data_IF_355451492066
#
_entry.id   IF_355451492066
#
_cell.length_a   1.000
_cell.length_b   1.000
_cell.length_c   1.000
_cell.angle_alpha   90.00
_cell.angle_beta   90.00
_cell.angle_gamma   90.00
#
_symmetry.space_group_name_H-M   'P 1'
#
loop_
_entity.id
_entity.type
_entity.pdbx_description
1 polymer ?
#
# COMPACT_ATOMS: atom_id res chain seq x y z
N UNK A 1 7.32 -2.14 53.87
CA UNK A 1 8.25 -0.64 52.83
C UNK A 1 8.76 -1.44 51.73
N UNK A 2 9.22 -2.45 51.42
CA UNK A 2 10.49 -2.84 50.56
C UNK A 2 9.47 -3.44 49.73
N UNK A 3 8.50 -4.29 49.64
CA UNK A 3 7.59 -4.95 49.12
C UNK A 3 6.92 -3.97 48.04
N UNK A 4 6.56 -3.01 48.44
CA UNK A 4 5.62 -1.77 47.84
C UNK A 4 6.32 -1.17 46.24
N UNK A 5 7.28 -1.31 46.53
CA UNK A 5 7.95 -0.34 45.69
C UNK A 5 8.12 -1.63 44.61
N UNK A 6 8.90 -2.99 44.76
CA UNK A 6 8.37 -3.80 43.71
C UNK A 6 7.61 -3.67 42.99
N UNK A 7 6.33 -3.84 43.40
CA UNK A 7 4.92 -4.24 42.99
C UNK A 7 4.75 -2.70 41.67
N UNK A 8 5.26 -1.71 42.18
CA UNK A 8 4.97 -0.42 41.72
C UNK A 8 6.09 -0.59 39.87
N UNK A 9 6.95 -0.87 40.24
CA UNK A 9 8.59 -1.31 39.52
C UNK A 9 7.86 -2.17 38.50
N UNK A 10 7.30 -3.09 38.82
CA UNK A 10 7.07 -4.43 38.06
C UNK A 10 5.51 -3.61 37.30
N UNK A 11 4.95 -3.08 37.67
CA UNK A 11 3.39 -2.46 36.94
C UNK A 11 3.74 -1.40 35.85
N UNK A 12 5.12 -0.86 36.13
CA UNK A 12 5.17 0.57 35.21
C UNK A 12 5.88 -0.34 33.86
N UNK A 13 6.72 -1.54 33.86
CA UNK A 13 7.39 -1.92 33.13
C UNK A 13 6.41 -3.05 31.87
N UNK A 14 5.19 -3.41 32.87
CA UNK A 14 4.02 -4.17 32.07
C UNK A 14 3.71 -3.02 30.97
N UNK A 15 3.07 -2.13 31.44
CA UNK A 15 2.42 -0.90 30.73
C UNK A 15 3.31 -0.80 29.17
N UNK A 16 4.51 -0.28 29.45
CA UNK A 16 5.58 0.14 28.48
C UNK A 16 5.38 -1.36 27.39
N UNK A 17 5.48 -2.25 27.54
CA UNK A 17 5.59 -3.34 26.71
C UNK A 17 4.23 -3.74 25.83
N UNK A 18 3.33 -3.16 26.49
CA UNK A 18 1.99 -3.15 25.28
C UNK A 18 1.97 -2.20 24.02
N UNK A 19 2.16 -0.96 24.71
CA UNK A 19 2.67 0.51 23.46
C UNK A 19 3.51 0.02 22.33
N UNK A 20 4.48 -1.00 22.19
CA UNK A 20 5.23 -0.66 21.10
C UNK A 20 4.51 -1.82 20.07
N UNK A 21 3.94 -2.74 20.33
CA UNK A 21 3.67 -4.07 19.31
C UNK A 21 2.58 -3.65 17.97
N UNK A 22 1.80 -2.40 18.45
CA UNK A 22 0.52 -1.52 18.04
C UNK A 22 1.61 -1.02 16.72
N UNK A 23 2.29 0.11 17.07
CA UNK A 23 2.87 0.64 16.30
C UNK A 23 3.75 -0.23 15.05
N UNK A 24 4.54 -0.91 15.62
CA UNK A 24 5.26 -1.82 14.73
C UNK A 24 3.91 -3.29 14.00
N UNK A 25 2.88 -2.88 13.23
CA UNK A 25 2.41 -3.94 12.83
C UNK A 25 1.35 -3.03 12.20
N UNK A 26 1.38 -1.50 12.62
CA UNK A 26 0.76 -0.42 11.54
C UNK A 26 1.89 -0.27 10.69
N UNK A 27 2.85 -0.46 10.79
CA UNK A 27 4.02 0.01 10.05
C UNK A 27 4.02 -0.92 8.69
N UNK A 28 4.03 -2.70 9.49
CA UNK A 28 4.10 -3.49 8.63
C UNK A 28 3.37 -3.62 7.84
N UNK A 29 1.34 -3.41 7.88
CA UNK A 29 0.88 -3.22 7.14
C UNK A 29 1.11 -2.21 5.77
N UNK A 30 1.76 -0.90 6.15
CA UNK A 30 1.77 0.16 5.56
C UNK A 30 3.25 0.13 4.28
N UNK A 31 4.02 -0.65 4.54
CA UNK A 31 4.94 -1.74 4.18
C UNK A 31 4.95 -2.41 3.01
N UNK A 32 3.67 -3.16 3.11
CA UNK A 32 3.48 -4.51 2.31
C UNK A 32 1.96 -3.74 1.09
N UNK A 33 1.12 -2.59 0.84
CA UNK A 33 1.01 -2.46 0.11
C UNK A 33 0.94 -1.66 -0.82
N UNK A 34 2.44 -0.87 -0.43
CA UNK A 34 2.88 0.00 -1.04
C UNK A 34 4.58 -1.14 -1.47
N UNK A 35 4.61 -2.55 -1.38
CA UNK A 35 5.35 -3.34 -2.14
C UNK A 35 4.59 -4.03 -3.19
N UNK A 36 2.86 -3.84 -3.10
CA UNK A 36 2.19 -4.75 -4.05
C UNK A 36 1.90 -3.71 -4.88
N UNK A 37 1.75 -2.70 -5.05
CA UNK A 37 2.03 -1.30 -5.95
C UNK A 37 3.61 -1.36 -6.52
N UNK A 38 4.20 -1.99 -6.10
CA UNK A 38 5.49 -1.75 -6.91
C UNK A 38 5.81 -3.33 -7.07
N UNK A 39 4.91 -4.16 -6.85
CA UNK A 39 5.31 -5.41 -7.28
C UNK A 39 4.32 -5.31 -9.13
N UNK A 40 3.29 -4.95 -9.05
CA UNK A 40 2.33 -4.93 -9.70
C UNK A 40 2.20 -3.97 -11.01
N UNK A 41 2.36 -2.80 -10.41
CA UNK A 41 2.11 -1.86 -11.19
C UNK A 41 3.44 -1.08 -12.12
N UNK A 42 4.41 -0.72 -11.46
CA UNK A 42 6.23 -0.23 -11.01
C UNK A 42 6.68 -1.59 -12.84
N UNK A 43 6.39 -2.42 -12.79
CA UNK A 43 7.05 -3.19 -14.09
C UNK A 43 6.51 -2.58 -15.43
N UNK A 44 5.16 -2.19 -15.33
CA UNK A 44 5.08 -1.86 -16.64
C UNK A 44 4.62 -0.37 -16.37
N UNK A 45 5.03 0.82 -15.22
CA UNK A 45 4.15 1.65 -15.02
C UNK A 45 5.45 2.50 -14.25
N UNK A 46 6.25 2.16 -14.10
CA UNK A 46 8.14 2.43 -13.64
C UNK A 46 8.75 3.81 -14.24
N UNK A 47 9.48 4.57 -14.26
CA UNK A 47 10.09 5.49 -14.62
C UNK A 47 10.76 4.77 -16.24
N UNK A 48 10.39 6.02 -17.02
CA UNK A 48 10.55 5.36 -18.66
C UNK A 48 9.74 4.44 -18.97
N UNK A 49 9.02 3.79 -18.39
CA UNK A 49 8.13 2.88 -18.91
C UNK A 49 7.30 3.17 -20.01
N UNK A 50 7.31 2.20 -21.46
CA UNK A 50 6.62 2.65 -22.55
C UNK A 50 4.94 2.60 -22.11
N UNK A 51 4.47 1.92 -21.63
CA UNK A 51 3.05 2.35 -21.14
C UNK A 51 2.66 3.59 -20.39
N UNK A 52 4.00 4.35 -19.88
CA UNK A 52 3.74 5.65 -19.46
C UNK A 52 4.01 5.78 -17.76
N UNK A 53 4.68 6.63 -16.79
CA UNK A 53 4.81 6.39 -15.68
C UNK A 53 3.56 6.51 -15.02
N UNK A 54 3.43 5.96 -14.05
CA UNK A 54 1.84 6.11 -13.04
C UNK A 54 2.79 6.16 -11.58
N UNK A 55 2.66 7.03 -11.10
CA UNK A 55 2.54 7.12 -9.19
C UNK A 55 1.58 7.65 -8.83
N UNK A 56 0.97 7.20 -7.46
CA UNK A 56 0.04 7.62 -6.65
C UNK A 56 -0.15 8.97 -7.01
N UNK A 57 1.22 9.93 -7.14
CA UNK A 57 1.32 11.69 -7.29
C UNK A 57 0.27 12.05 -9.09
N UNK A 58 0.42 10.84 -9.52
CA UNK A 58 0.15 10.88 -11.42
C UNK A 58 -1.48 11.95 -11.47
N UNK A 59 -2.53 11.34 -10.31
CA UNK A 59 -3.83 11.57 -10.70
C UNK A 59 -4.13 11.98 -9.16
N UNK A 60 -5.38 12.87 -8.98
CA UNK A 60 -5.84 13.56 -7.63
C UNK A 60 -6.69 12.12 -7.50
N UNK A 61 -7.53 11.74 -6.34
CA UNK A 61 -8.23 11.47 -5.65
C UNK A 61 -9.40 10.23 -6.15
N UNK A 62 -10.16 11.97 -6.84
CA UNK A 62 -11.15 11.46 -7.68
C UNK A 62 -11.27 10.74 -9.08
N UNK A 63 -10.21 11.07 -9.81
CA UNK A 63 -9.58 10.70 -10.50
C UNK A 63 -8.83 8.93 -10.73
N UNK A 64 -8.51 8.75 -9.57
CA UNK A 64 -8.28 6.90 -9.29
C UNK A 64 -9.39 6.66 -8.56
N UNK A 65 -9.87 7.07 -7.97
CA UNK A 65 -11.24 6.35 -7.71
C UNK A 65 -12.03 5.51 -9.10
N UNK A 66 -12.29 6.90 -9.85
CA UNK A 66 -12.74 6.80 -11.23
C UNK A 66 -12.31 5.71 -12.33
N UNK A 67 -11.09 5.77 -12.09
CA UNK A 67 -10.37 4.63 -13.08
C UNK A 67 -10.23 3.47 -12.58
N UNK A 68 -10.35 3.33 -11.46
CA UNK A 68 -10.69 1.54 -11.19
C UNK A 68 -11.88 0.97 -10.82
N UNK A 69 -12.60 1.97 -10.82
CA UNK A 69 -14.25 1.75 -10.62
C UNK A 69 -14.70 1.17 -12.17
N UNK A 70 -13.93 2.24 -13.19
CA UNK A 70 -14.52 2.28 -14.44
C UNK A 70 -13.63 1.72 -15.95
N UNK A 71 -12.22 2.53 -15.57
CA UNK A 71 -11.52 1.59 -16.70
C UNK A 71 -10.42 0.66 -16.41
N UNK A 72 -10.47 0.13 -15.29
CA UNK A 72 -8.84 -0.69 -15.19
C UNK A 72 -9.27 -2.48 -15.64
N UNK A 73 -10.24 -2.52 -15.50
CA UNK A 73 -10.54 -4.03 -16.32
C UNK A 73 -10.05 -4.20 -17.56
N UNK A 74 -11.10 -2.71 -18.62
CA UNK A 74 -10.88 -3.27 -19.55
C UNK A 74 -9.22 -2.38 -20.41
N UNK A 75 -8.81 -1.39 -19.86
CA UNK A 75 -7.56 -0.98 -19.92
C UNK A 75 -6.31 -2.22 -19.87
N UNK A 76 -6.45 -3.20 -19.06
CA UNK A 76 -5.76 -3.87 -18.31
C UNK A 76 -6.36 -5.76 -18.90
N UNK A 77 -6.87 -5.93 -19.29
CA UNK A 77 -7.63 -6.94 -19.75
C UNK A 77 -7.08 -8.04 -20.86
N UNK A 78 -5.98 -7.08 -21.28
CA UNK A 78 -5.56 -7.89 -22.59
C UNK A 78 -3.87 -7.80 -22.38
N UNK A 79 -3.20 -6.76 -20.83
CA UNK A 79 -1.94 -6.82 -20.37
C UNK A 79 -1.29 -8.14 -19.78
N UNK A 80 -0.47 -8.90 -20.59
CA UNK A 80 0.02 -10.16 -19.35
C UNK A 80 1.05 -9.61 -19.10
N UNK A 81 1.24 -10.22 -17.51
CA UNK A 81 2.35 -9.85 -16.81
C UNK A 81 3.50 -11.36 -16.74
N UNK A 82 4.57 -11.13 -17.61
CA UNK A 82 5.38 -11.94 -17.98
C UNK A 82 5.69 -12.53 -16.46
N UNK A 83 6.20 -12.14 -15.40
CA UNK A 83 6.81 -11.98 -14.18
C UNK A 83 5.92 -13.19 -13.20
N UNK A 84 4.49 -13.74 -14.43
CA UNK A 84 3.87 -14.20 -13.67
C UNK A 84 2.81 -15.27 -14.42
N UNK A 85 3.62 -15.84 -14.99
CA UNK A 85 3.32 -17.22 -16.35
C UNK A 85 2.61 -16.97 -17.14
N UNK A 86 3.24 -15.27 -17.81
CA UNK A 86 2.23 -14.98 -18.73
C UNK A 86 0.95 -14.62 -18.95
N UNK A 87 -0.06 -14.45 -17.30
CA UNK A 87 -1.03 -14.28 -17.62
C UNK A 87 -1.52 -13.53 -17.54
N UNK A 88 -2.77 -12.73 -17.57
CA UNK A 88 -3.56 -11.19 -17.97
C UNK A 88 -3.50 -10.33 -16.19
N UNK A 89 -2.82 -9.38 -16.31
CA UNK A 89 -2.27 -8.98 -14.96
C UNK A 89 -3.94 -8.78 -14.55
N UNK A 90 -4.66 -8.76 -14.95
CA UNK A 90 -6.45 -8.79 -14.35
C UNK A 90 -6.76 -10.19 -13.68
N UNK A 91 -6.27 -11.20 -14.02
CA UNK A 91 -6.08 -12.28 -13.33
C UNK A 91 -5.15 -12.91 -12.14
N UNK A 92 -4.16 -12.01 -12.30
CA UNK A 92 -2.89 -12.27 -11.49
C UNK A 92 -2.48 -11.67 -9.87
N UNK A 93 -3.71 -10.58 -10.40
CA UNK A 93 -4.17 -9.58 -9.10
C UNK A 93 -5.40 -10.06 -8.24
N UNK A 94 -5.13 -10.14 -7.40
CA UNK A 94 -6.74 -10.57 -6.69
C UNK A 94 -7.58 -9.53 -6.40
N UNK A 95 -8.63 -9.55 -6.33
CA UNK A 95 -9.83 -8.35 -6.08
C UNK A 95 -9.59 -7.96 -4.57
N UNK A 96 -9.22 -8.73 -3.70
CA UNK A 96 -7.94 -8.07 -2.58
C UNK A 96 -7.34 -7.07 -2.70
N UNK A 97 -6.23 -7.48 -3.67
CA UNK A 97 -4.78 -6.78 -3.55
C UNK A 97 -5.22 -5.59 -4.79
N UNK A 98 -6.13 -5.62 -5.44
CA UNK A 98 -6.68 -4.62 -6.05
C UNK A 98 -7.52 -3.48 -5.11
N UNK A 99 -8.29 -3.81 -4.41
CA UNK A 99 -8.73 -2.94 -3.52
C UNK A 99 -7.37 -2.28 -2.67
N UNK A 100 -6.70 -2.86 -1.90
CA UNK A 100 -5.41 -2.18 -1.17
C UNK A 100 -4.36 -1.17 -2.34
N UNK A 101 -4.53 -1.95 -3.30
CA UNK A 101 -3.67 -0.66 -4.53
C UNK A 101 -4.67 0.52 -4.61
N UNK A 102 -5.93 0.41 -4.93
CA UNK A 102 -6.97 1.39 -4.98
C UNK A 102 -6.59 2.48 -4.48
N UNK A 103 -6.35 1.88 -3.16
CA UNK A 103 -7.19 2.52 -1.47
C UNK A 103 -5.56 3.34 -1.02
N UNK A 104 -4.11 2.95 -1.65
CA UNK A 104 -3.11 3.36 -1.40
C UNK A 104 -2.84 4.36 -2.54
N UNK A 105 -3.07 4.16 -3.59
CA UNK A 105 -2.98 5.29 -4.97
C UNK A 105 -3.67 6.34 -4.29
N UNK A 106 -5.26 6.01 -4.10
CA UNK A 106 -5.92 7.65 -3.30
C UNK A 106 -5.53 7.62 -2.23
N UNK A 107 -4.92 7.57 -1.14
CA UNK A 107 -4.76 8.10 0.11
C UNK A 107 -3.42 8.63 -0.71
N UNK A 108 -2.26 8.36 -1.27
CA UNK A 108 -1.28 8.96 -1.85
C UNK A 108 -1.28 9.95 -3.07
N UNK A 109 -2.77 9.98 -3.45
CA UNK A 109 -2.91 10.59 -4.53
C UNK A 109 -2.16 12.49 -4.66
N UNK A 110 -2.00 13.27 -5.79
CA UNK A 110 -1.41 14.67 -5.71
C UNK A 110 -2.02 15.16 -5.02
N UNK A 111 -3.36 15.40 -4.58
CA UNK A 111 -4.44 15.86 -3.97
C UNK A 111 -4.94 15.48 -2.38
N UNK A 112 -4.31 14.85 -1.94
CA UNK A 112 -4.60 13.87 -0.88
C UNK A 112 -3.85 14.33 0.54
N UNK A 113 -4.19 14.45 1.32
CA UNK A 113 -3.43 14.88 2.79
C UNK A 113 -2.28 14.39 3.04
N UNK A 114 -2.06 12.73 2.35
CA UNK A 114 -0.94 12.32 2.47
C UNK A 114 0.08 12.20 1.24
N UNK A 115 0.37 13.02 0.43
CA UNK A 115 0.95 12.77 -0.93
C UNK A 115 2.03 12.25 -1.10
N UNK A 116 2.29 11.08 -1.83
CA UNK A 116 3.88 10.37 -2.26
C UNK A 116 4.39 11.18 -2.20
N UNK A 117 5.41 11.63 -1.59
CA UNK A 117 6.72 12.59 -1.99
C UNK A 117 7.66 11.27 -2.32
N UNK A 118 8.38 11.53 -3.23
CA UNK A 118 9.50 10.69 -3.36
C UNK A 118 10.92 10.65 -2.72
N UNK A 119 10.43 9.57 -2.42
CA UNK A 119 11.95 9.04 -1.25
C UNK A 119 12.73 8.39 -1.87
#
# INVERSE_FOLDING_TARGET
MRTQNWIIAVLIITVMAVGIADVAVAAKKKAKVQDLYKEFCNPCHGADADAGEYTPMTLIQDQWERFFNEKYEGSHAAVMDSAHDDKPVTEVITEEDLEKIKKFAIDHAADSEQPMTCG
#
